data_IF_919991894768
#
_entry.id   IF_919991894768
#
_cell.length_a   1.000
_cell.length_b   1.000
_cell.length_c   1.000
_cell.angle_alpha   90.00
_cell.angle_beta   90.00
_cell.angle_gamma   90.00
#
_symmetry.space_group_name_H-M   'P 1'
#
loop_
_entity.id
_entity.type
_entity.pdbx_description
1 polymer ?
#
# COMPACT_ATOMS: atom_id res chain seq x y z
N UNK A 1 -3.63 4.84 -15.68
CA UNK A 1 -4.68 4.58 -14.06
C UNK A 1 -4.87 5.61 -13.67
N UNK A 2 -6.55 6.49 -13.84
CA UNK A 2 -6.40 7.60 -12.86
C UNK A 2 -6.82 6.94 -11.69
N UNK A 3 -6.71 7.78 -10.75
CA UNK A 3 -6.51 7.83 -9.01
C UNK A 3 -7.86 7.24 -8.51
N UNK A 4 -8.90 7.76 -9.27
CA UNK A 4 -10.37 7.32 -9.19
C UNK A 4 -10.54 5.58 -9.37
N UNK A 5 -9.79 4.82 -10.53
CA UNK A 5 -9.64 3.72 -10.78
C UNK A 5 -9.09 2.65 -9.57
N UNK A 6 -7.75 3.22 -8.90
CA UNK A 6 -7.52 2.76 -8.24
C UNK A 6 -8.59 2.85 -6.64
N UNK A 7 -9.01 3.92 -6.53
CA UNK A 7 -9.86 3.20 -5.55
C UNK A 7 -11.22 2.63 -5.49
N UNK A 8 -11.30 2.74 -6.76
CA UNK A 8 -12.64 1.71 -7.10
C UNK A 8 -12.29 0.36 -7.26
N UNK A 9 -10.86 -0.15 -7.85
CA UNK A 9 -10.59 -1.42 -7.41
C UNK A 9 -10.19 -1.51 -5.77
N UNK A 10 -10.09 -1.23 -4.62
CA UNK A 10 -9.80 -1.20 -3.49
C UNK A 10 -11.28 -1.59 -2.79
N UNK A 11 -12.33 -1.06 -3.52
CA UNK A 11 -13.67 -0.91 -2.73
C UNK A 11 -13.83 -2.40 -3.02
N UNK A 12 -13.81 -3.51 -4.60
CA UNK A 12 -14.16 -4.63 -4.77
C UNK A 12 -13.19 -5.78 -3.89
N UNK A 13 -12.10 -5.38 -2.54
CA UNK A 13 -11.78 -5.99 -2.16
C UNK A 13 -12.11 -6.37 -0.85
N UNK A 14 -13.07 -5.76 -0.60
CA UNK A 14 -13.86 -6.48 0.98
C UNK A 14 -15.16 -7.83 0.50
N UNK A 15 -15.05 -7.98 -0.61
CA UNK A 15 -15.77 -9.08 -0.61
C UNK A 15 -15.07 -9.83 -1.78
N UNK A 16 -13.89 -9.64 -2.37
CA UNK A 16 -13.29 -10.40 -3.03
C UNK A 16 -12.71 -11.72 -2.99
N UNK A 17 -12.44 -12.99 -3.28
CA UNK A 17 -11.87 -14.07 -3.58
C UNK A 17 -9.71 -13.85 -3.40
N UNK A 18 -9.60 -14.94 -2.86
CA UNK A 18 -8.19 -14.97 -2.71
C UNK A 18 -7.35 -14.32 -4.34
N UNK A 19 -8.21 -15.08 -4.88
CA UNK A 19 -7.18 -14.68 -6.78
C UNK A 19 -7.76 -13.31 -6.91
N UNK A 20 -8.94 -13.11 -6.97
CA UNK A 20 -9.09 -11.61 -7.33
C UNK A 20 -8.60 -10.33 -6.77
N UNK A 21 -7.86 -10.71 -5.03
CA UNK A 21 -7.18 -10.15 -4.34
C UNK A 21 -5.93 -10.05 -4.74
N UNK A 22 -5.47 -11.21 -5.32
CA UNK A 22 -4.06 -11.08 -6.18
C UNK A 22 -4.27 -10.85 -7.32
N UNK A 23 -4.74 -10.51 -7.79
CA UNK A 23 -5.22 -10.21 -9.57
C UNK A 23 -5.35 -8.36 -9.43
N UNK A 24 -5.90 -8.01 -8.28
CA UNK A 24 -5.97 -6.84 -7.95
C UNK A 24 -4.45 -5.58 -7.63
N UNK A 25 -3.78 -6.56 -6.47
CA UNK A 25 -2.44 -6.67 -5.80
C UNK A 25 -1.81 -6.26 -7.62
N UNK A 26 -1.70 -7.10 -8.11
CA UNK A 26 -0.62 -7.52 -9.31
C UNK A 26 -1.03 -5.97 -10.11
N UNK A 27 -2.08 -5.39 -10.37
CA UNK A 27 -1.94 -4.34 -11.45
C UNK A 27 -1.81 -3.33 -10.14
N UNK A 28 -2.57 -2.95 -9.33
CA UNK A 28 -1.84 -1.91 -8.67
C UNK A 28 -0.24 -1.83 -8.53
N UNK A 29 0.72 -2.74 -8.55
CA UNK A 29 1.88 -3.10 -8.42
C UNK A 29 2.54 -2.50 -9.86
N UNK A 30 1.65 -2.83 -11.04
CA UNK A 30 2.02 -2.98 -12.18
C UNK A 30 2.29 -1.11 -12.73
N UNK A 31 0.73 -0.80 -11.94
CA UNK A 31 0.86 1.11 -12.19
C UNK A 31 2.31 1.22 -11.50
N UNK A 32 2.83 0.66 -10.78
CA UNK A 32 4.32 1.14 -9.90
C UNK A 32 3.89 2.63 -9.40
N UNK A 33 5.27 3.50 -9.59
CA UNK A 33 5.59 4.56 -8.82
C UNK A 33 4.29 5.83 -8.59
N UNK A 34 3.45 5.46 -9.59
CA UNK A 34 2.09 6.38 -10.39
C UNK A 34 1.17 5.64 -9.13
N UNK A 35 0.49 4.81 -8.62
CA UNK A 35 0.06 4.34 -7.53
C UNK A 35 0.18 4.65 -5.96
N UNK A 36 1.76 4.99 -6.05
CA UNK A 36 2.18 5.29 -4.34
C UNK A 36 1.16 6.04 -3.42
N UNK A 37 0.96 7.53 -4.49
CA UNK A 37 0.42 8.56 -3.64
C UNK A 37 -0.96 7.74 -2.58
N UNK A 38 -1.74 7.43 -3.94
CA UNK A 38 -3.28 7.05 -3.38
C UNK A 38 -3.10 5.81 -2.39
N UNK A 39 -2.08 4.89 -2.78
CA UNK A 39 -2.07 3.45 -1.64
C UNK A 39 -1.74 4.06 -0.43
N UNK A 40 -0.66 5.03 -0.31
CA UNK A 40 -0.61 5.53 1.03
C UNK A 40 -1.79 6.60 2.09
N UNK A 41 -2.33 6.89 0.85
CA UNK A 41 -3.23 7.90 1.49
C UNK A 41 -4.68 6.49 1.89
N UNK A 42 -4.77 5.78 0.93
CA UNK A 42 -6.09 4.35 1.68
C UNK A 42 -5.27 3.94 2.58
N UNK A 43 -3.92 3.40 2.60
CA UNK A 43 -3.58 2.54 3.59
C UNK A 43 -3.76 3.36 5.19
N UNK A 44 -3.83 4.49 5.20
CA UNK A 44 -4.54 5.36 6.60
C UNK A 44 -6.26 5.27 6.83
N UNK A 45 -6.81 4.59 5.73
CA UNK A 45 -8.23 5.05 5.92
C UNK A 45 -8.59 3.19 6.31
N UNK A 46 -8.41 2.56 4.74
CA UNK A 46 -8.70 1.34 5.14
C UNK A 46 -8.60 0.39 5.69
N UNK A 47 -9.21 -0.72 6.05
CA UNK A 47 -9.15 -1.54 7.09
C UNK A 47 -9.26 -3.03 6.81
N UNK A 48 -8.13 -4.13 7.61
CA UNK A 48 -8.91 -5.54 7.52
C UNK A 48 -7.82 -5.70 6.43
N UNK A 49 -8.50 -7.12 5.33
CA UNK A 49 -7.75 -7.54 4.34
C UNK A 49 -7.42 -6.24 2.91
N UNK A 50 -8.27 -5.41 3.19
CA UNK A 50 -8.17 -4.62 2.55
C UNK A 50 -6.41 -3.54 2.78
N UNK A 51 -6.64 -3.14 3.44
CA UNK A 51 -5.26 -2.88 3.99
C UNK A 51 -4.33 -3.84 4.09
N UNK A 52 -4.50 -5.18 4.17
CA UNK A 52 -3.12 -5.54 3.94
C UNK A 52 -2.73 -5.75 2.43
N UNK A 53 -3.60 -5.76 1.33
CA UNK A 53 -3.06 -6.06 0.16
C UNK A 53 -2.87 -4.22 -0.46
N UNK A 54 -3.23 -3.37 0.18
CA UNK A 54 -2.87 -2.09 -0.12
C UNK A 54 -1.10 -1.98 0.72
N UNK A 55 -0.81 -2.26 2.20
CA UNK A 55 0.77 -2.51 2.18
C UNK A 55 1.71 -3.33 1.70
N UNK A 56 1.00 -4.61 0.76
CA UNK A 56 1.62 -5.72 0.19
C UNK A 56 2.49 -4.73 -1.26
N UNK A 57 1.44 -3.96 -1.54
CA UNK A 57 1.27 -3.71 -3.06
C UNK A 57 2.55 -2.55 -2.93
N UNK A 58 2.26 -1.55 -1.95
CA UNK A 58 3.70 -0.68 -1.30
C UNK A 58 4.90 -1.62 -1.53
N UNK A 59 4.88 -2.42 -0.66
CA UNK A 59 6.02 -3.32 -0.40
C UNK A 59 6.77 -3.48 -1.79
N UNK A 60 5.96 -4.23 -2.61
CA UNK A 60 6.44 -5.11 -3.71
C UNK A 60 6.59 -3.87 -4.87
N UNK A 61 6.48 -2.64 -4.80
CA UNK A 61 6.56 -1.44 -5.46
C UNK A 61 7.74 -1.05 -5.12
N UNK A 62 8.29 -1.12 -3.77
CA UNK A 62 9.69 -0.88 -3.30
C UNK A 62 10.05 0.48 -2.68
N UNK A 63 10.66 0.67 -3.31
CA UNK A 63 11.75 2.45 -2.96
C UNK A 63 11.08 3.39 -3.45
N UNK A 64 10.10 3.18 -4.43
CA UNK A 64 9.26 4.63 -4.78
C UNK A 64 8.24 4.83 -3.49
N UNK A 65 8.27 4.09 -2.90
CA UNK A 65 7.03 4.11 -1.68
C UNK A 65 7.81 4.38 -0.35
N UNK A 66 8.88 4.67 -0.31
CA UNK A 66 9.63 5.16 1.01
C UNK A 66 9.20 6.41 1.57
N UNK A 67 9.95 7.71 0.21
CA UNK A 67 9.79 8.97 0.80
C UNK A 67 8.17 8.91 1.16
N UNK A 68 7.14 8.76 0.28
CA UNK A 68 5.56 9.35 1.01
C UNK A 68 5.44 8.04 2.01
N UNK A 69 5.74 7.50 2.82
CA UNK A 69 5.37 6.57 3.71
C UNK A 69 5.97 7.49 5.02
N UNK A 70 7.40 8.03 4.93
CA UNK A 70 8.02 8.30 5.50
C UNK A 70 7.58 10.24 5.91
N UNK A 71 6.80 10.51 4.88
CA UNK A 71 6.22 11.92 4.95
C UNK A 71 4.70 11.49 5.87
N UNK A 72 4.40 10.80 5.79
CA UNK A 72 2.75 10.22 6.34
C UNK A 72 3.23 9.76 8.20
N UNK A 73 4.53 9.09 8.09
CA UNK A 73 4.69 8.90 9.57
C UNK A 73 4.95 10.34 10.47
N UNK A 74 5.57 11.28 9.74
CA UNK A 74 5.96 12.27 10.39
C UNK A 74 4.35 13.49 10.39
N UNK A 75 3.57 13.19 10.10
CA UNK A 75 2.19 14.12 9.81
C UNK A 75 1.13 12.84 10.43
N UNK A 76 1.58 11.82 10.79
CA UNK A 76 0.33 11.07 11.40
C UNK A 76 1.21 9.91 12.88
N UNK A 77 1.12 10.35 13.93
CA UNK A 77 1.88 9.86 14.54
C UNK A 77 1.38 8.06 14.95
N UNK A 78 0.37 7.69 14.86
CA UNK A 78 -0.49 6.89 14.98
C UNK A 78 -0.38 5.65 13.79
N UNK A 79 0.06 6.30 12.55
CA UNK A 79 0.80 5.85 11.27
C UNK A 79 2.21 5.44 11.02
N UNK A 80 3.30 6.05 12.77
CA UNK A 80 4.53 5.94 12.24
C UNK A 80 5.11 4.67 12.54
N UNK A 81 4.67 3.62 12.74
CA UNK A 81 4.81 2.58 13.22
C UNK A 81 4.58 1.70 11.67
N UNK A 82 3.31 1.49 11.26
CA UNK A 82 2.99 1.26 10.01
C UNK A 82 4.30 1.27 8.93
N UNK A 83 4.19 2.55 8.79
CA UNK A 83 5.32 3.36 7.96
C UNK A 83 6.48 3.23 8.03
N UNK A 84 7.38 2.70 9.31
CA UNK A 84 8.57 2.30 9.51
C UNK A 84 8.70 1.24 9.43
N UNK A 85 7.22 -0.02 9.74
CA UNK A 85 7.79 -1.45 9.29
C UNK A 85 7.42 -1.44 7.74
N UNK A 86 6.38 -0.44 7.24
CA UNK A 86 6.71 -0.93 5.57
C UNK A 86 8.01 -0.44 5.15
N UNK A 87 8.54 0.69 5.57
CA UNK A 87 9.76 0.90 4.92
C UNK A 87 10.84 -0.16 4.97
N UNK A 88 11.14 -0.70 6.34
CA UNK A 88 11.99 -1.96 6.51
C UNK A 88 12.13 -3.22 5.62
N UNK A 89 10.68 -3.29 5.81
CA UNK A 89 10.37 -4.14 4.67
C UNK A 89 10.86 -4.02 3.32
N UNK A 90 10.72 -2.93 2.64
CA UNK A 90 11.25 -2.56 1.55
C UNK A 90 12.22 -2.36 1.35
N UNK A 91 13.09 -2.38 2.47
CA UNK A 91 14.92 -1.95 1.81
C UNK A 91 15.38 -3.41 2.96
N UNK A 92 14.16 -4.25 3.06
CA UNK A 92 14.92 -5.95 3.39
C UNK A 92 15.56 -5.56 4.58
N UNK A 93 15.45 -4.85 5.33
CA UNK A 93 16.19 -4.85 6.86
C UNK A 93 15.40 -5.43 7.81
N UNK A 94 14.43 -6.58 7.49
CA UNK A 94 14.18 -7.59 8.71
C UNK A 94 15.11 -8.17 9.43
N UNK A 95 15.36 -7.25 10.83
CA UNK A 95 16.29 -7.60 11.57
C UNK A 95 16.49 -9.64 11.68
N UNK A 96 17.63 -9.91 11.43
CA UNK A 96 17.58 -11.44 11.92
C UNK A 96 17.42 -11.65 13.63
#
# INVERSE_FOLDING_TARGET
>A
MHADSIKYFLTQLETADNKSKAEIENMLVNVGSAAVPVLVEQLQTVKGAVRGVVAMSLIRIGEPSVDCLKKVAQNNKDFEWVAKYLISEIKGEIAA
#
